data_IF_951670573480
#
_entry.id   IF_951670573480
#
_cell.length_a   1.000
_cell.length_b   1.000
_cell.length_c   1.000
_cell.angle_alpha   90.00
_cell.angle_beta   90.00
_cell.angle_gamma   90.00
#
_symmetry.space_group_name_H-M   'P 1'
#
loop_
_entity.id
_entity.type
_entity.pdbx_description
1 polymer ?
#
# COMPACT_ATOMS: atom_id res chain seq x y z
N UNK A 1 21.55 -17.16 10.05
CA UNK A 1 21.06 -16.30 9.08
C UNK A 1 19.91 -15.43 8.96
N UNK A 2 20.14 -14.09 9.38
CA UNK A 2 18.59 -13.26 9.40
C UNK A 2 18.25 -13.54 8.56
N UNK A 3 17.57 -13.66 7.62
CA UNK A 3 16.76 -13.21 6.51
C UNK A 3 16.12 -12.37 6.69
N UNK A 4 16.26 -11.12 6.34
CA UNK A 4 15.89 -10.16 5.92
C UNK A 4 14.54 -10.47 4.91
N UNK A 5 13.67 -9.95 6.22
CA UNK A 5 12.23 -10.02 5.72
C UNK A 5 11.80 -9.13 4.61
N UNK A 6 11.46 -9.49 3.28
CA UNK A 6 11.42 -8.76 2.32
C UNK A 6 10.34 -7.75 2.65
N UNK A 7 9.03 -7.65 3.41
CA UNK A 7 8.45 -6.85 4.17
C UNK A 7 9.64 -5.67 4.58
N UNK A 8 10.39 -6.02 5.87
CA UNK A 8 11.38 -5.47 6.32
C UNK A 8 11.90 -4.24 5.21
N UNK A 9 12.38 -4.70 4.03
CA UNK A 9 13.03 -4.09 3.50
C UNK A 9 11.75 -2.74 2.88
N UNK A 10 11.09 -3.37 2.30
CA UNK A 10 9.88 -2.32 1.35
C UNK A 10 10.01 -1.47 2.57
N UNK A 11 9.81 -1.83 3.62
CA UNK A 11 9.24 -0.49 4.92
C UNK A 11 10.72 0.55 5.08
N UNK A 12 11.47 -0.34 5.12
CA UNK A 12 13.11 0.55 5.12
C UNK A 12 13.25 1.50 4.17
N UNK A 13 12.95 0.84 2.46
CA UNK A 13 12.85 1.46 1.07
C UNK A 13 11.80 2.57 1.37
N UNK A 14 10.54 2.47 2.08
CA UNK A 14 9.78 3.44 2.32
C UNK A 14 10.39 4.58 3.47
N UNK A 15 10.76 4.10 4.49
CA UNK A 15 11.33 4.91 5.36
C UNK A 15 12.08 5.92 4.89
N UNK A 16 13.01 5.76 4.33
CA UNK A 16 14.16 6.69 3.47
C UNK A 16 13.60 8.00 2.41
N UNK A 17 12.15 7.16 1.86
CA UNK A 17 11.62 8.28 1.27
C UNK A 17 10.96 9.22 1.90
N UNK A 18 10.56 8.81 2.97
CA UNK A 18 9.67 9.49 4.01
C UNK A 18 10.32 10.72 4.54
N UNK A 19 8.93 11.78 4.46
CA UNK A 19 9.05 13.58 4.49
C UNK A 19 8.09 13.71 5.28
N UNK A 20 8.38 14.39 6.75
CA UNK A 20 7.52 14.79 7.44
C UNK A 20 6.24 15.89 7.24
N UNK A 21 7.39 16.74 6.77
CA UNK A 21 6.29 18.02 5.87
C UNK A 21 5.20 17.75 5.08
N UNK A 22 5.34 16.54 4.38
CA UNK A 22 4.36 16.21 3.28
C UNK A 22 3.36 15.22 4.43
N UNK A 23 3.87 14.51 4.96
CA UNK A 23 3.05 13.71 6.35
C UNK A 23 2.22 14.99 7.07
N UNK A 24 2.22 16.06 7.05
CA UNK A 24 1.68 16.71 7.81
C UNK A 24 0.42 17.48 7.07
N UNK A 25 1.29 17.54 5.41
CA UNK A 25 -0.13 18.36 4.94
C UNK A 25 -0.85 16.96 4.24
N UNK A 26 -0.58 15.75 3.74
CA UNK A 26 -1.64 14.87 3.49
C UNK A 26 -2.60 14.29 4.57
N UNK A 27 -1.88 14.33 6.00
CA UNK A 27 -3.34 14.32 7.29
C UNK A 27 -4.25 15.75 7.09
N UNK A 28 -4.11 16.77 6.80
CA UNK A 28 -4.90 17.57 6.45
C UNK A 28 -5.72 17.48 5.17
N UNK A 29 -4.87 17.22 4.14
CA UNK A 29 -5.60 17.30 2.65
C UNK A 29 -6.63 15.76 3.27
N UNK A 30 -6.20 14.59 3.28
CA UNK A 30 -7.12 13.39 3.32
C UNK A 30 -8.26 13.59 4.60
N UNK A 31 -8.41 14.91 5.31
CA UNK A 31 -9.33 14.54 6.38
C UNK A 31 -9.35 13.89 7.14
N UNK A 32 -8.53 13.57 8.46
CA UNK A 32 -7.94 12.71 8.98
C UNK A 32 -8.19 12.83 10.76
N UNK A 33 -8.88 14.15 10.59
CA UNK A 33 -9.27 14.54 12.37
C UNK A 33 -10.61 13.63 12.37
N UNK A 34 -11.05 13.20 14.21
CA UNK A 34 -11.75 12.85 14.62
C UNK A 34 -12.91 13.08 14.14
N UNK A 35 -14.05 12.23 13.41
CA UNK A 35 -15.46 12.26 12.64
C UNK A 35 -15.32 12.49 11.17
N UNK A 36 -13.86 12.73 10.68
CA UNK A 36 -13.89 13.08 9.22
C UNK A 36 -13.89 11.31 8.62
N UNK A 37 -13.60 11.85 7.37
CA UNK A 37 -13.99 10.31 6.88
C UNK A 37 -12.76 9.59 6.40
N UNK A 38 -11.50 10.08 6.81
CA UNK A 38 -9.83 9.74 7.01
C UNK A 38 -9.34 9.33 8.19
N UNK A 39 -10.35 9.16 9.13
CA UNK A 39 -10.07 9.55 10.81
C UNK A 39 -9.24 8.20 10.61
N UNK A 40 -8.10 8.15 11.39
CA UNK A 40 -7.34 7.04 11.96
C UNK A 40 -5.92 7.09 10.85
N UNK A 41 -6.38 7.67 9.77
CA UNK A 41 -5.17 7.51 8.67
C UNK A 41 -3.70 7.72 9.10
N UNK A 42 -2.85 7.25 8.84
CA UNK A 42 -1.19 7.67 9.00
C UNK A 42 -0.86 8.11 8.23
N UNK A 43 0.05 8.73 8.22
CA UNK A 43 0.59 9.11 6.67
C UNK A 43 2.71 9.26 7.17
N UNK A 44 3.04 8.87 6.25
CA UNK A 44 4.46 9.03 5.96
C UNK A 44 5.31 10.10 4.65
N UNK A 45 4.02 10.56 4.29
CA UNK A 45 4.78 11.61 3.47
C UNK A 45 5.43 11.10 2.14
N UNK A 46 5.68 9.84 1.53
CA UNK A 46 5.97 9.45 0.45
C UNK A 46 5.47 9.83 -0.58
N UNK A 47 6.15 10.02 -1.90
CA UNK A 47 5.00 10.14 -3.27
C UNK A 47 4.53 9.25 -3.89
N UNK A 48 3.52 9.29 -4.63
CA UNK A 48 3.67 8.66 -5.33
C UNK A 48 4.27 7.42 -6.41
N UNK A 49 4.87 8.66 -7.00
CA UNK A 49 6.44 8.13 -7.98
C UNK A 49 7.32 7.15 -7.48
N UNK A 50 7.62 7.68 -5.99
CA UNK A 50 8.60 6.70 -5.26
C UNK A 50 7.90 5.31 -4.83
N UNK A 51 6.78 5.35 -4.26
CA UNK A 51 5.71 4.66 -3.92
C UNK A 51 5.94 3.04 -5.39
N UNK A 52 5.74 3.98 -6.25
CA UNK A 52 5.23 3.06 -7.75
C UNK A 52 6.40 2.53 -8.24
N UNK A 53 8.06 3.03 -7.48
CA UNK A 53 9.09 2.78 -7.91
C UNK A 53 9.41 1.37 -6.90
N UNK A 54 9.61 1.36 -5.83
CA UNK A 54 9.34 0.39 -4.87
C UNK A 54 8.41 -0.81 -5.30
N UNK A 55 7.38 -0.67 -5.62
CA UNK A 55 6.45 -1.06 -5.79
C UNK A 55 6.81 -2.15 -7.13
N UNK A 56 7.10 -1.59 -8.26
CA UNK A 56 7.53 -1.94 -9.60
C UNK A 56 8.97 -2.98 -9.34
N UNK A 57 9.90 -2.62 -8.12
CA UNK A 57 10.72 -3.19 -7.75
C UNK A 57 10.63 -4.77 -7.20
N UNK A 58 9.53 -4.68 -6.52
CA UNK A 58 9.23 -5.65 -5.37
C UNK A 58 8.33 -6.84 -5.50
N UNK A 59 7.39 -6.09 -6.56
CA UNK A 59 6.29 -6.99 -7.04
C UNK A 59 6.48 -8.53 -7.10
N UNK A 60 7.35 -8.99 -7.13
CA UNK A 60 7.45 -10.22 -7.82
C UNK A 60 7.89 -11.36 -7.20
N UNK A 61 8.25 -11.09 -5.75
CA UNK A 61 9.11 -11.46 -4.78
C UNK A 61 8.13 -11.61 -3.71
N UNK A 62 7.77 -10.67 -3.39
CA UNK A 62 6.69 -10.28 -2.06
C UNK A 62 5.58 -11.43 -2.10
N UNK A 63 4.83 -12.23 -1.35
CA UNK A 63 3.83 -13.28 -1.24
C UNK A 63 2.98 -12.07 -0.58
N UNK A 64 1.34 -12.82 -1.42
CA UNK A 64 -0.17 -12.24 -1.04
C UNK A 64 -0.16 -12.23 0.53
N UNK A 65 0.23 -13.24 1.41
CA UNK A 65 0.31 -12.98 2.42
C UNK A 65 1.05 -11.78 3.27
N UNK A 66 1.96 -11.50 2.89
CA UNK A 66 2.72 -10.40 2.90
C UNK A 66 2.16 -8.94 2.94
N UNK A 67 1.54 -9.25 1.82
CA UNK A 67 0.69 -7.97 0.90
C UNK A 67 -0.57 -7.35 2.16
N UNK A 68 -1.30 -8.81 2.32
CA UNK A 68 -2.03 -8.36 3.45
C UNK A 68 -1.81 -7.82 4.70
N UNK A 69 -0.76 -7.86 5.31
CA UNK A 69 -0.16 -7.47 6.54
C UNK A 69 -0.11 -6.12 5.94
N UNK A 70 0.66 -5.19 4.86
CA UNK A 70 0.72 -4.28 4.59
C UNK A 70 -0.72 -3.02 4.37
N UNK A 71 -1.78 -4.11 3.87
CA UNK A 71 -2.97 -3.65 3.46
C UNK A 71 -3.81 -3.21 4.84
N UNK A 72 -3.68 -4.01 5.89
CA UNK A 72 -4.25 -4.13 6.97
C UNK A 72 -3.48 -3.11 7.87
N UNK A 73 -2.77 -2.22 7.52
CA UNK A 73 -1.33 -1.49 7.89
C UNK A 73 -2.65 0.22 8.69
N UNK A 74 -2.50 0.51 9.40
CA UNK A 74 -2.98 2.21 9.87
C UNK A 74 -2.27 3.16 8.94
N UNK A 75 -0.88 2.80 8.63
CA UNK A 75 -0.24 3.50 7.30
C UNK A 75 -0.55 3.70 5.78
N UNK A 76 -0.89 4.56 5.57
CA UNK A 76 -1.39 5.05 4.27
C UNK A 76 -0.62 4.39 3.23
N UNK A 77 0.72 4.62 3.28
CA UNK A 77 1.69 4.42 2.30
C UNK A 77 2.00 3.18 2.20
N UNK A 78 1.89 2.09 3.25
CA UNK A 78 2.03 0.62 2.76
C UNK A 78 0.67 0.24 2.11
N UNK A 79 -0.63 0.52 2.54
CA UNK A 79 -1.57 0.37 2.02
C UNK A 79 -1.68 0.19 0.00
N UNK A 80 -1.44 1.75 0.11
CA UNK A 80 -1.68 2.21 -1.47
C UNK A 80 -0.03 1.27 -1.97
N UNK A 81 1.08 1.45 -1.62
CA UNK A 81 2.18 0.56 -2.28
C UNK A 81 1.75 -1.18 -2.19
N UNK A 82 1.07 -1.46 -1.63
CA UNK A 82 0.62 -2.69 -1.38
C UNK A 82 -0.25 -3.02 -2.67
N UNK A 83 -1.46 -2.08 -2.91
CA UNK A 83 -2.37 -2.10 -4.45
C UNK A 83 -1.52 -1.51 -5.54
N UNK A 84 -0.56 -0.73 -5.10
CA UNK A 84 0.38 -0.75 -6.91
C UNK A 84 0.97 -2.21 -7.18
N UNK A 85 1.63 -2.90 -5.79
CA UNK A 85 1.99 -4.42 -5.76
C UNK A 85 1.01 -5.29 -6.84
N UNK A 86 -0.27 -5.49 -5.82
CA UNK A 86 -1.31 -6.42 -6.83
C UNK A 86 -1.94 -5.96 -7.99
N UNK A 87 -2.22 -4.63 -8.38
CA UNK A 87 -2.16 -4.42 -10.06
C UNK A 87 -0.90 -4.48 -10.61
N UNK A 88 0.33 -4.63 -10.55
CA UNK A 88 1.56 -5.17 -11.31
C UNK A 88 1.42 -6.81 -11.39
N UNK A 89 1.20 -7.75 -10.44
CA UNK A 89 0.83 -8.87 -10.04
C UNK A 89 -0.38 -9.61 -10.83
N UNK A 90 -1.27 -8.79 -10.88
CA UNK A 90 -2.63 -9.20 -11.63
C UNK A 90 -2.40 -8.85 -12.96
N UNK A 91 -1.34 -8.14 -13.66
CA UNK A 91 -1.59 -7.88 -14.69
C UNK A 91 -0.49 -8.82 -15.82
N UNK A 92 0.20 -9.29 -14.78
CA UNK A 92 1.15 -10.37 -15.16
C UNK A 92 0.86 -11.98 -14.42
N UNK A 93 -0.59 -12.02 -13.85
CA UNK A 93 -0.96 -13.24 -13.21
C UNK A 93 -1.35 -14.50 -14.28
N UNK A 94 -2.03 -15.69 -14.20
CA UNK A 94 -2.76 -16.17 -14.77
C UNK A 94 -3.93 -16.28 -14.12
N UNK A 95 -5.26 -17.01 -14.44
CA UNK A 95 -6.66 -16.94 -14.00
C UNK A 95 -6.53 -17.49 -12.75
N UNK A 96 -5.62 -17.91 -12.23
CA UNK A 96 -5.74 -18.92 -10.83
C UNK A 96 -5.01 -17.70 -9.64
N UNK A 97 -3.94 -17.08 -10.38
CA UNK A 97 -3.57 -16.23 -9.19
C UNK A 97 -4.20 -14.80 -9.95
N UNK A 98 -4.73 -14.50 -10.47
CA UNK A 98 -5.99 -13.39 -10.57
C UNK A 98 -7.04 -13.34 -9.38
N UNK A 99 -7.38 -14.52 -9.61
CA UNK A 99 -8.64 -14.73 -8.64
C UNK A 99 -8.44 -14.82 -7.49
N UNK A 100 -7.15 -15.50 -6.51
CA UNK A 100 -5.94 -14.87 -5.68
C UNK A 100 -5.75 -13.61 -5.51
N UNK A 101 -5.31 -12.87 -6.07
CA UNK A 101 -5.28 -11.24 -6.14
C UNK A 101 -6.60 -10.56 -5.45
N UNK A 102 -7.31 -10.49 -6.56
CA UNK A 102 -8.91 -10.58 -6.05
C UNK A 102 -9.81 -10.59 -5.03
N UNK A 103 -9.40 -11.62 -4.38
CA UNK A 103 -9.91 -12.74 -3.27
C UNK A 103 -9.24 -11.67 -2.41
N UNK A 104 -8.14 -11.31 -1.94
CA UNK A 104 -7.30 -10.61 -1.50
C UNK A 104 -7.50 -9.37 -1.17
N UNK A 105 -7.41 -8.72 -2.42
CA UNK A 105 -8.70 -7.35 -2.17
C UNK A 105 -9.57 -7.24 -1.64
N UNK A 106 -10.72 -8.33 -2.33
CA UNK A 106 -12.09 -8.22 -1.11
C UNK A 106 -12.08 -8.09 -0.14
N UNK A 107 -11.68 -8.92 0.24
CA UNK A 107 -11.19 -10.00 1.88
C UNK A 107 -11.26 -8.69 2.51
N UNK A 108 -9.95 -7.98 2.07
CA UNK A 108 -9.64 -6.79 2.75
C UNK A 108 -10.10 -5.63 2.02
N UNK A 109 -11.12 -5.25 1.53
CA UNK A 109 -11.88 -3.99 1.29
C UNK A 109 -12.04 -2.55 2.09
N UNK A 110 -12.27 -2.93 3.46
CA UNK A 110 -12.49 -2.33 4.73
C UNK A 110 -10.72 -1.26 5.38
N UNK A 111 -10.01 -1.69 4.40
CA UNK A 111 -8.78 -0.82 4.33
C UNK A 111 -8.40 -0.58 2.83
N UNK A 112 -9.38 -0.40 2.24
CA UNK A 112 -8.99 0.30 0.88
C UNK A 112 -10.22 1.55 1.16
N UNK A 113 -10.48 2.32 2.61
CA UNK A 113 -11.42 3.60 2.51
C UNK A 113 -11.10 4.80 2.55
N UNK A 114 -10.21 4.93 1.50
CA UNK A 114 -10.16 6.28 0.77
C UNK A 114 -10.27 6.17 -0.34
N UNK A 115 -10.61 7.24 -1.13
CA UNK A 115 -11.04 7.42 -2.90
C UNK A 115 -10.07 7.18 -3.86
N UNK A 116 -8.49 7.90 -3.21
CA UNK A 116 -7.23 7.56 -3.93
C UNK A 116 -6.76 6.07 -3.83
N UNK A 117 -6.84 5.65 -2.89
CA UNK A 117 -6.98 4.10 -2.64
C UNK A 117 -7.71 3.13 -3.66
N UNK A 118 -8.86 3.69 -3.99
CA UNK A 118 -9.95 2.93 -4.74
C UNK A 118 -9.15 3.43 -6.28
N UNK A 119 -9.28 4.68 -6.85
CA UNK A 119 -7.89 5.01 -7.53
C UNK A 119 -7.30 4.60 -8.16
N UNK A 120 -6.49 4.02 -7.21
CA UNK A 120 -5.12 3.71 -7.63
C UNK A 120 -4.94 2.44 -8.02
N UNK A 121 -6.50 1.24 -7.76
CA UNK A 121 -6.17 -0.14 -7.40
C UNK A 121 -7.39 -0.66 -8.50
N UNK A 122 -8.39 0.13 -9.00
CA UNK A 122 -9.31 0.10 -9.85
C UNK A 122 -9.87 0.84 -10.51
N UNK A 123 -8.87 1.01 -11.93
CA UNK A 123 -9.20 2.41 -12.64
C UNK A 123 -9.93 2.11 -13.86
#
# INVERSE_FOLDING_TARGET
MNKINLSQRIIDELNEQACKEKAQHHLRFFKTAPGEYGEGDKFMGVNVPDQRKIAKKQYREIKLNELEEFLRSEIHEYRSTALFMLCYKFEKADESERTSIVNLYLDNIAFVNNWDLVDASAP
#
